data_IF_014670536037
#
_entry.id   IF_014670536037
#
_cell.length_a   1.000
_cell.length_b   1.000
_cell.length_c   1.000
_cell.angle_alpha   90.00
_cell.angle_beta   90.00
_cell.angle_gamma   90.00
#
_symmetry.space_group_name_H-M   'P 1'
#
loop_
_entity.id
_entity.type
_entity.pdbx_description
1 polymer ?
#
# COMPACT_ATOMS: atom_id res chain seq x y z
N UNK A 1 -26.37 80.90 39.26
CA UNK A 1 -24.90 80.60 38.88
C UNK A 1 -24.74 79.02 39.69
N UNK A 2 -24.68 78.99 40.88
CA UNK A 2 -24.60 77.46 41.97
C UNK A 2 -25.01 76.70 40.79
N UNK A 3 -26.31 76.22 40.60
CA UNK A 3 -26.85 74.86 39.74
C UNK A 3 -26.01 74.60 38.57
N UNK A 4 -25.40 75.53 38.31
CA UNK A 4 -25.60 75.29 36.07
C UNK A 4 -23.90 75.00 36.30
N UNK A 5 -22.92 75.64 37.48
CA UNK A 5 -21.83 74.83 38.23
C UNK A 5 -21.77 73.63 38.24
N UNK A 6 -22.40 72.89 39.27
CA UNK A 6 -23.07 71.64 40.00
C UNK A 6 -23.43 70.50 39.09
N UNK A 7 -24.12 71.11 37.57
CA UNK A 7 -24.48 70.46 36.45
C UNK A 7 -22.87 70.08 35.61
N UNK A 8 -22.31 71.30 35.55
CA UNK A 8 -20.99 70.94 34.87
C UNK A 8 -19.97 70.51 35.34
N UNK A 9 -19.95 70.65 36.70
CA UNK A 9 -18.89 69.54 37.69
C UNK A 9 -19.51 68.25 37.67
N UNK A 10 -20.59 67.37 37.69
CA UNK A 10 -21.04 66.58 37.47
C UNK A 10 -21.06 65.68 36.01
N UNK A 11 -21.14 66.37 35.08
CA UNK A 11 -21.03 66.31 33.56
C UNK A 11 -19.39 65.48 33.49
N UNK A 12 -18.75 66.84 33.83
CA UNK A 12 -17.19 66.76 33.50
C UNK A 12 -16.65 65.20 34.00
N UNK A 13 -16.70 64.98 35.34
CA UNK A 13 -16.95 63.80 36.62
C UNK A 13 -17.23 62.42 35.84
N UNK A 14 -18.64 62.60 35.03
CA UNK A 14 -18.76 61.36 34.04
C UNK A 14 -18.22 61.41 33.26
N UNK A 15 -17.93 62.15 32.17
CA UNK A 15 -17.02 62.48 30.74
C UNK A 15 -15.52 61.69 31.11
N UNK A 16 -15.02 62.37 32.48
CA UNK A 16 -13.49 61.50 33.03
C UNK A 16 -13.75 59.80 33.06
N UNK A 17 -14.46 59.93 33.91
CA UNK A 17 -14.79 58.31 34.63
C UNK A 17 -14.79 57.42 32.97
N UNK A 18 -15.83 58.12 32.20
CA UNK A 18 -16.12 57.51 31.07
C UNK A 18 -15.14 57.35 29.89
N UNK A 19 -14.21 57.91 30.31
CA UNK A 19 -12.68 58.16 29.05
C UNK A 19 -11.64 57.33 30.20
N UNK A 20 -11.38 57.29 31.39
CA UNK A 20 -11.41 55.82 32.06
C UNK A 20 -11.42 54.64 31.56
N UNK A 21 -12.70 54.39 31.84
CA UNK A 21 -13.50 52.64 31.68
C UNK A 21 -13.23 52.91 30.28
N UNK A 22 -13.20 53.58 29.00
CA UNK A 22 -12.54 52.96 27.59
C UNK A 22 -11.35 52.79 27.31
N UNK A 23 -10.07 53.58 28.59
CA UNK A 23 -8.62 53.12 27.72
C UNK A 23 -8.92 51.95 28.66
N UNK A 24 -9.60 51.28 30.07
CA UNK A 24 -9.23 50.06 30.88
C UNK A 24 -10.03 49.26 29.72
N UNK A 25 -10.91 49.19 29.41
CA UNK A 25 -11.17 48.16 27.92
C UNK A 25 -10.37 48.17 26.99
N UNK A 26 -10.02 48.83 26.32
CA UNK A 26 -9.21 49.18 24.97
C UNK A 26 -7.84 48.56 25.58
N UNK A 27 -7.43 48.45 26.80
CA UNK A 27 -5.91 48.01 27.35
C UNK A 27 -6.01 46.46 27.56
N UNK A 28 -7.69 46.18 28.11
CA UNK A 28 -7.84 44.76 28.45
C UNK A 28 -8.15 43.92 27.18
N UNK A 29 -9.04 44.72 25.84
CA UNK A 29 -8.55 43.60 24.46
C UNK A 29 -7.52 43.68 23.87
N UNK A 30 -6.28 44.59 24.26
CA UNK A 30 -5.34 44.82 23.61
C UNK A 30 -4.57 43.43 24.50
N UNK A 31 -4.35 43.64 25.59
CA UNK A 31 -3.75 42.03 26.82
C UNK A 31 -4.29 40.89 26.15
N UNK A 32 -5.94 40.51 25.96
CA UNK A 32 -5.95 39.60 25.37
C UNK A 32 -5.72 38.88 23.99
N UNK A 33 -5.52 40.06 22.87
CA UNK A 33 -4.95 39.79 22.05
C UNK A 33 -3.55 39.91 21.65
N UNK A 34 -2.60 40.03 22.73
CA UNK A 34 -1.60 39.46 23.27
C UNK A 34 -1.06 38.02 23.68
N UNK A 35 -1.94 37.39 24.45
CA UNK A 35 -1.95 36.25 24.41
C UNK A 35 -1.84 34.90 23.71
N UNK A 36 -2.54 35.00 22.56
CA UNK A 36 -2.25 34.07 21.33
C UNK A 36 -0.67 34.78 20.59
N UNK A 37 -0.68 35.96 20.59
CA UNK A 37 1.07 36.47 20.03
C UNK A 37 1.98 35.84 20.43
N UNK A 38 1.82 35.96 22.15
CA UNK A 38 2.97 35.15 22.84
C UNK A 38 2.97 33.71 22.69
N UNK A 39 1.37 32.96 22.62
CA UNK A 39 1.67 31.32 22.85
C UNK A 39 2.34 31.30 21.48
N UNK A 40 1.93 31.45 20.38
CA UNK A 40 2.55 31.68 18.83
C UNK A 40 4.07 32.00 19.05
N UNK A 41 4.55 32.90 19.52
CA UNK A 41 5.70 33.20 19.59
C UNK A 41 6.46 32.04 20.76
N UNK A 42 6.28 31.91 21.59
CA UNK A 42 7.04 30.38 22.65
C UNK A 42 6.75 29.31 22.04
N UNK A 43 6.06 29.06 20.91
CA UNK A 43 5.97 27.92 20.20
C UNK A 43 7.03 27.79 19.22
N UNK A 44 7.21 29.23 18.88
CA UNK A 44 8.23 29.23 17.67
C UNK A 44 9.57 29.19 18.17
N UNK A 45 9.69 29.95 19.53
CA UNK A 45 11.08 30.12 20.07
C UNK A 45 11.54 28.64 20.94
N UNK A 46 10.67 27.86 20.87
CA UNK A 46 10.23 26.20 21.36
C UNK A 46 10.49 25.31 19.92
N UNK A 47 10.32 25.61 18.94
CA UNK A 47 10.58 24.71 17.71
C UNK A 47 12.17 25.33 17.39
N UNK A 48 12.66 26.75 17.39
CA UNK A 48 14.09 27.51 17.09
C UNK A 48 14.70 26.55 17.98
N UNK A 49 14.45 26.62 19.46
CA UNK A 49 15.34 26.03 20.87
C UNK A 49 15.30 25.06 20.32
N UNK A 50 14.75 23.85 19.67
CA UNK A 50 14.92 22.61 19.36
C UNK A 50 15.29 22.65 18.13
N UNK A 51 15.92 23.10 17.44
CA UNK A 51 17.04 23.28 16.21
C UNK A 51 18.04 23.74 16.78
N UNK A 52 18.32 25.09 17.48
CA UNK A 52 19.45 25.59 18.35
C UNK A 52 20.10 24.80 19.24
N UNK A 53 19.39 24.22 20.25
CA UNK A 53 19.93 22.89 21.55
C UNK A 53 20.00 21.81 20.93
N UNK A 54 19.62 21.29 19.35
CA UNK A 54 20.16 20.14 18.99
C UNK A 54 21.84 20.22 18.63
N UNK A 55 22.61 20.18 20.00
CA UNK A 55 23.83 19.98 19.75
C UNK A 55 24.43 19.96 18.47
N UNK A 56 25.54 21.30 18.66
CA UNK A 56 26.22 21.12 17.00
C UNK A 56 26.77 19.89 17.46
N UNK A 57 27.22 19.16 16.01
CA UNK A 57 27.74 17.63 16.09
C UNK A 57 29.45 17.98 16.31
N UNK A 58 29.87 17.57 17.42
CA UNK A 58 31.21 17.42 18.19
C UNK A 58 32.14 17.70 17.04
N UNK A 59 33.23 18.34 16.81
CA UNK A 59 34.40 18.40 16.21
C UNK A 59 34.60 16.68 16.00
N UNK A 60 34.76 15.85 16.83
CA UNK A 60 35.20 14.74 16.39
C UNK A 60 33.66 13.83 15.11
N UNK A 61 32.58 14.33 16.02
CA UNK A 61 31.28 13.48 15.17
C UNK A 61 31.56 14.27 13.35
N UNK A 62 31.65 15.58 13.46
CA UNK A 62 31.80 16.07 12.12
C UNK A 62 32.97 15.46 11.17
N UNK A 63 34.43 14.75 12.13
CA UNK A 63 35.26 14.60 11.71
C UNK A 63 35.38 12.93 11.19
N UNK A 64 34.94 12.25 12.10
CA UNK A 64 34.07 11.13 11.67
C UNK A 64 32.97 11.19 10.26
N UNK A 65 32.13 11.76 10.19
CA UNK A 65 31.31 12.29 9.02
C UNK A 65 32.05 12.53 8.04
N UNK A 66 33.20 13.36 8.06
CA UNK A 66 33.91 13.76 6.47
C UNK A 66 34.99 12.43 6.19
N UNK A 67 35.36 12.04 7.65
CA UNK A 67 35.80 10.48 7.16
C UNK A 67 34.99 9.68 6.40
N UNK A 68 34.07 9.30 7.04
CA UNK A 68 33.07 8.54 6.36
C UNK A 68 32.73 8.53 5.10
N UNK A 69 32.65 9.58 4.86
CA UNK A 69 32.23 10.69 3.37
C UNK A 69 33.55 10.03 2.69
N UNK A 70 34.66 10.54 3.16
CA UNK A 70 36.24 10.32 2.25
C UNK A 70 36.34 8.82 1.79
N UNK A 71 35.86 7.98 2.72
CA UNK A 71 36.01 6.61 2.97
C UNK A 71 35.22 5.90 1.78
N UNK A 72 33.92 6.63 2.14
CA UNK A 72 32.55 6.12 1.04
C UNK A 72 33.08 6.42 -0.68
N UNK A 73 33.88 7.58 -1.06
CA UNK A 73 34.23 8.11 -2.01
C UNK A 73 35.64 7.54 -2.72
N UNK A 74 35.92 6.61 -1.70
CA UNK A 74 36.90 5.44 -2.61
C UNK A 74 37.24 4.65 -3.84
N UNK A 75 37.73 4.79 -5.08
CA UNK A 75 37.87 4.02 -5.95
C UNK A 75 37.15 2.81 -5.58
N UNK A 76 35.68 2.37 -6.49
CA UNK A 76 35.18 1.28 -6.30
C UNK A 76 35.52 0.86 -7.51
N UNK A 77 35.82 -0.51 -7.64
CA UNK A 77 35.82 -1.77 -8.64
C UNK A 77 34.58 -1.83 -9.54
N UNK A 78 34.62 -1.83 -10.75
CA UNK A 78 33.43 -1.90 -10.94
C UNK A 78 32.61 -3.69 -10.98
N UNK A 79 33.02 -4.61 -10.92
CA UNK A 79 33.13 -5.76 -9.75
C UNK A 79 31.92 -5.96 -8.53
N UNK A 80 32.71 -4.67 -8.03
CA UNK A 80 32.31 -4.62 -6.42
C UNK A 80 30.82 -3.35 -6.80
N UNK A 81 31.09 -2.24 -7.40
CA UNK A 81 29.65 -1.22 -7.68
C UNK A 81 28.71 -2.25 -8.49
N UNK A 82 28.72 -3.67 -9.42
CA UNK A 82 28.14 -4.52 -9.92
C UNK A 82 27.01 -5.12 -8.33
N UNK A 83 28.17 -5.69 -7.56
CA UNK A 83 27.54 -6.70 -6.65
C UNK A 83 26.81 -6.12 -5.45
N UNK A 84 27.32 -4.66 -5.15
CA UNK A 84 26.73 -3.81 -4.38
C UNK A 84 24.88 -3.39 -4.93
N UNK A 85 25.03 -3.39 -6.33
CA UNK A 85 23.35 -2.81 -6.79
C UNK A 85 22.47 -4.34 -6.76
N UNK A 86 23.61 -5.26 -7.21
CA UNK A 86 22.81 -6.78 -7.01
C UNK A 86 22.14 -7.13 -5.98
N UNK A 87 22.88 -6.63 -4.82
CA UNK A 87 22.80 -6.80 -3.31
C UNK A 87 21.43 -6.13 -2.67
N UNK A 88 21.53 -4.92 -3.00
CA UNK A 88 20.78 -3.85 -3.13
C UNK A 88 18.91 -4.64 -3.52
N UNK A 89 19.37 -5.02 -4.87
CA UNK A 89 18.07 -5.28 -5.34
C UNK A 89 17.57 -6.65 -4.78
N UNK A 90 18.35 -7.50 -4.59
CA UNK A 90 18.13 -9.12 -3.91
C UNK A 90 17.45 -8.82 -2.24
N UNK A 91 17.89 -7.46 -1.30
CA UNK A 91 17.23 -7.19 -0.12
C UNK A 91 16.38 -6.70 -0.34
N UNK A 92 15.45 -5.39 -1.19
CA UNK A 92 14.37 -5.42 -1.45
C UNK A 92 13.29 -6.35 -1.90
N UNK A 93 13.99 -7.78 -2.51
CA UNK A 93 12.58 -8.61 -2.86
C UNK A 93 13.32 -8.98 -4.73
N UNK A 94 13.97 -8.14 -5.57
CA UNK A 94 13.91 -8.83 -7.28
C UNK A 94 14.74 -9.69 -7.13
N UNK A 95 14.19 -10.57 -7.87
CA UNK A 95 14.76 -11.99 -8.48
C UNK A 95 16.38 -11.64 -9.21
N UNK A 96 17.71 -11.76 -8.51
CA UNK A 96 18.30 -11.67 -9.15
C UNK A 96 18.71 -12.67 -10.07
N UNK A 97 18.53 -14.42 -10.41
CA UNK A 97 18.68 -15.08 -11.19
C UNK A 97 18.84 -15.15 -12.16
N UNK A 98 20.02 -14.77 -13.10
CA UNK A 98 20.25 -14.35 -14.67
C UNK A 98 18.94 -14.64 -15.37
N UNK A 99 18.50 -16.18 -14.76
CA UNK A 99 17.54 -16.95 -15.91
C UNK A 99 16.12 -16.24 -15.76
N UNK A 100 16.00 -16.07 -14.92
CA UNK A 100 14.49 -15.04 -14.78
C UNK A 100 14.37 -13.75 -15.36
N UNK A 101 15.55 -13.21 -15.88
CA UNK A 101 15.60 -11.79 -16.56
C UNK A 101 14.72 -10.57 -15.76
N UNK A 102 14.48 -10.60 -14.34
CA UNK A 102 13.34 -10.05 -13.74
C UNK A 102 14.47 -9.04 -12.86
N UNK A 103 16.13 -8.92 -12.81
CA UNK A 103 17.33 -7.91 -13.04
C UNK A 103 17.97 -8.10 -13.98
N UNK A 104 18.38 -7.00 -14.90
CA UNK A 104 19.59 -7.18 -15.99
C UNK A 104 20.07 -5.66 -15.23
N UNK A 105 21.08 -5.46 -15.99
CA UNK A 105 22.55 -4.70 -15.36
C UNK A 105 23.14 -4.21 -16.81
N UNK A 106 23.41 -3.78 -17.43
CA UNK A 106 23.91 -3.35 -18.55
C UNK A 106 25.78 -3.28 -18.04
N UNK A 107 26.67 -3.21 -18.71
CA UNK A 107 27.98 -2.89 -18.61
C UNK A 107 27.60 -1.11 -18.17
N UNK A 108 28.64 -0.66 -17.43
CA UNK A 108 28.21 0.39 -17.25
C UNK A 108 29.71 1.30 -18.03
N UNK A 109 29.34 2.84 -18.00
CA UNK A 109 29.35 3.52 -19.67
C UNK A 109 30.64 3.86 -18.92
N UNK A 110 31.57 4.89 -19.75
CA UNK A 110 33.19 5.44 -19.37
C UNK A 110 32.93 6.10 -18.52
N UNK A 111 34.08 5.93 -17.76
CA UNK A 111 34.46 6.65 -16.50
C UNK A 111 34.34 8.20 -17.22
N UNK A 112 33.63 9.16 -16.08
CA UNK A 112 33.95 10.74 -16.52
C UNK A 112 34.25 11.56 -15.35
N UNK A 113 34.71 12.41 -15.89
CA UNK A 113 35.42 13.23 -14.34
C UNK A 113 34.01 14.80 -14.53
N UNK A 114 34.28 15.10 -13.06
CA UNK A 114 32.86 15.61 -13.20
C UNK A 114 33.67 16.88 -11.96
N UNK A 115 33.57 18.25 -12.24
CA UNK A 115 34.02 19.19 -11.33
C UNK A 115 32.63 19.37 -10.41
N UNK A 116 32.23 19.17 -9.25
CA UNK A 116 31.79 20.01 -8.55
C UNK A 116 32.04 20.92 -7.65
N UNK A 117 30.96 21.71 -6.80
CA UNK A 117 31.56 22.70 -5.61
C UNK A 117 32.44 22.18 -4.60
N UNK A 118 32.74 20.88 -4.43
CA UNK A 118 33.82 20.81 -3.55
C UNK A 118 35.37 19.96 -3.88
N UNK A 119 35.44 19.47 -5.35
CA UNK A 119 36.52 18.95 -6.30
C UNK A 119 36.07 18.40 -7.35
N UNK A 120 36.89 18.08 -8.17
CA UNK A 120 36.78 16.93 -8.93
C UNK A 120 36.82 15.33 -8.71
N UNK A 121 35.35 14.86 -9.00
CA UNK A 121 35.40 13.35 -8.51
C UNK A 121 35.47 12.61 -9.92
N UNK A 122 35.19 11.46 -10.14
CA UNK A 122 35.29 10.24 -11.23
C UNK A 122 33.56 9.87 -11.17
N UNK A 123 33.23 9.88 -12.13
CA UNK A 123 31.71 9.14 -12.15
C UNK A 123 31.61 7.90 -12.83
N UNK A 124 31.38 7.18 -12.27
CA UNK A 124 31.30 5.57 -13.03
C UNK A 124 29.52 5.36 -13.37
N UNK A 125 28.75 6.03 -14.30
CA UNK A 125 27.50 5.86 -14.65
C UNK A 125 27.22 4.60 -15.05
N UNK A 126 25.96 4.07 -14.29
CA UNK A 126 25.37 2.99 -15.11
C UNK A 126 23.92 3.07 -15.70
N UNK A 127 23.48 2.71 -16.84
CA UNK A 127 22.79 3.33 -17.46
C UNK A 127 21.87 1.59 -18.16
N UNK A 128 20.45 2.13 -18.23
CA UNK A 128 19.65 1.19 -18.58
C UNK A 128 19.65 -0.38 -17.71
N UNK A 129 19.77 0.02 -16.44
CA UNK A 129 19.33 -1.04 -15.38
C UNK A 129 17.74 -1.26 -15.28
N UNK A 130 17.50 -2.70 -15.31
CA UNK A 130 16.25 -3.41 -15.62
C UNK A 130 15.60 -4.04 -14.38
N UNK A 131 14.97 -3.25 -13.57
CA UNK A 131 14.25 -4.16 -12.16
C UNK A 131 12.71 -4.96 -12.72
N UNK A 132 12.39 -5.94 -12.80
CA UNK A 132 11.07 -6.47 -12.91
C UNK A 132 10.57 -7.06 -11.33
N UNK A 133 8.87 -7.06 -10.84
CA UNK A 133 8.74 -8.07 -9.50
C UNK A 133 7.23 -6.91 -9.78
N UNK A 134 6.85 -7.58 -8.57
CA UNK A 134 5.48 -6.55 -7.71
C UNK A 134 5.67 -5.42 -7.84
N UNK A 135 4.41 -4.39 -7.66
CA UNK A 135 5.20 -3.19 -7.17
C UNK A 135 5.69 -2.64 -6.32
N UNK A 136 5.44 -3.50 -4.84
CA UNK A 136 5.98 -2.54 -3.73
C UNK A 136 7.91 -3.13 -3.58
N UNK A 137 7.63 -4.34 -4.25
CA UNK A 137 9.10 -4.92 -4.30
C UNK A 137 10.08 -3.37 -5.31
N UNK A 138 9.94 -3.39 -6.57
CA UNK A 138 9.99 -2.32 -7.27
C UNK A 138 10.72 -0.98 -6.59
N UNK A 139 9.33 -0.88 -6.02
CA UNK A 139 9.61 0.50 -5.41
C UNK A 139 10.43 0.71 -4.13
N UNK A 140 10.65 -0.41 -3.28
CA UNK A 140 11.75 -0.20 -2.34
C UNK A 140 13.01 -0.57 -3.09
N UNK A 141 13.12 -1.16 -4.23
CA UNK A 141 14.49 -0.95 -4.91
C UNK A 141 14.83 0.61 -5.13
N UNK A 142 13.85 0.96 -5.60
CA UNK A 142 13.64 2.19 -6.14
C UNK A 142 14.52 3.36 -5.15
N UNK A 143 13.65 3.46 -4.03
CA UNK A 143 13.91 4.01 -2.45
C UNK A 143 15.38 3.44 -2.41
N UNK A 144 15.55 2.40 -2.01
CA UNK A 144 16.86 1.70 -1.59
C UNK A 144 18.25 2.70 -2.45
N UNK A 145 18.19 3.04 -3.60
CA UNK A 145 19.08 3.19 -4.37
C UNK A 145 18.93 4.81 -4.19
N UNK A 146 17.39 5.64 -4.17
CA UNK A 146 17.82 6.93 -3.81
C UNK A 146 18.04 7.59 -2.67
N UNK A 147 17.75 6.81 -1.36
CA UNK A 147 18.18 7.35 -0.26
C UNK A 147 19.69 7.15 0.11
N UNK A 148 20.57 6.22 -0.87
CA UNK A 148 21.98 6.16 -0.34
C UNK A 148 22.14 5.44 0.32
N UNK A 149 21.00 4.86 1.42
CA UNK A 149 21.52 4.19 2.91
C UNK A 149 22.42 2.83 2.30
N UNK A 150 22.91 2.44 1.24
CA UNK A 150 22.97 1.05 0.86
C UNK A 150 24.35 1.52 0.44
N UNK A 151 24.81 2.47 -0.48
CA UNK A 151 25.92 3.56 -1.28
C UNK A 151 25.93 4.81 -1.20
N UNK A 152 26.04 5.59 0.11
CA UNK A 152 26.14 7.30 -0.17
C UNK A 152 26.89 7.75 -1.07
N UNK A 153 27.68 7.17 -2.19
CA UNK A 153 28.00 7.82 -3.51
C UNK A 153 27.54 7.30 -4.69
N UNK A 154 26.19 6.68 -4.38
CA UNK A 154 25.30 6.40 -5.66
C UNK A 154 24.24 7.45 -5.53
N UNK A 155 24.06 7.85 -7.21
CA UNK A 155 22.74 8.48 -7.13
C UNK A 155 22.05 8.60 -8.30
N UNK A 156 20.57 8.42 -7.88
CA UNK A 156 19.98 7.83 -9.14
C UNK A 156 19.69 9.06 -9.48
N UNK A 157 19.76 8.64 -10.89
CA UNK A 157 19.35 9.82 -11.77
C UNK A 157 18.28 9.79 -12.53
N UNK A 158 17.57 9.04 -13.05
CA UNK A 158 16.49 8.76 -13.78
C UNK A 158 15.83 7.06 -13.15
N UNK A 159 14.66 7.30 -13.29
CA UNK A 159 13.65 6.20 -13.53
C UNK A 159 12.68 6.26 -14.47
N UNK A 160 12.19 5.17 -15.14
CA UNK A 160 11.10 4.93 -16.16
C UNK A 160 9.98 3.66 -15.94
N UNK A 161 9.10 3.84 -15.42
CA UNK A 161 8.29 3.16 -15.04
C UNK A 161 7.72 2.56 -16.27
N UNK A 162 7.13 0.92 -16.19
CA UNK A 162 6.12 0.32 -17.08
C UNK A 162 5.58 -0.84 -16.73
N UNK A 163 4.94 -1.79 -17.21
CA UNK A 163 3.79 -2.63 -16.73
C UNK A 163 4.29 -3.99 -17.82
N UNK A 164 4.69 -4.81 -17.26
CA UNK A 164 4.76 -6.45 -18.55
C UNK A 164 3.67 -7.22 -17.93
N UNK A 165 2.67 -7.40 -19.13
CA UNK A 165 2.25 -8.80 -18.63
C UNK A 165 3.32 -9.93 -18.31
N UNK A 166 2.71 -10.72 -17.17
CA UNK A 166 3.73 -12.02 -17.01
C UNK A 166 2.98 -12.89 -17.56
N UNK A 167 3.86 -14.08 -18.39
CA UNK A 167 3.75 -14.96 -18.77
C UNK A 167 3.18 -15.97 -18.04
N UNK A 168 1.99 -16.44 -17.47
CA UNK A 168 1.91 -17.84 -16.61
C UNK A 168 2.08 -18.91 -17.09
N UNK A 169 2.57 -19.75 -16.58
CA UNK A 169 2.39 -21.60 -16.72
C UNK A 169 0.55 -21.94 -17.29
N UNK A 170 1.08 -22.54 -18.40
CA UNK A 170 -0.74 -23.11 -18.30
C UNK A 170 -1.41 -24.16 -17.37
N UNK A 171 -0.61 -24.59 -16.34
CA UNK A 171 -1.16 -25.07 -15.37
C UNK A 171 -2.12 -23.56 -14.22
N UNK A 172 -1.32 -22.48 -14.20
CA UNK A 172 -1.38 -21.57 -13.45
C UNK A 172 -2.77 -20.66 -13.72
N UNK A 173 -2.68 -20.56 -15.38
CA UNK A 173 -4.22 -20.63 -16.22
C UNK A 173 -5.43 -20.55 -15.84
N UNK A 174 -4.89 -22.08 -15.80
CA UNK A 174 -6.24 -23.17 -15.83
C UNK A 174 -6.84 -23.20 -14.23
N UNK A 175 -5.71 -22.78 -13.24
CA UNK A 175 -6.42 -22.52 -12.06
C UNK A 175 -6.92 -21.58 -11.54
N UNK A 176 -7.07 -20.55 -12.14
CA UNK A 176 -7.14 -18.80 -12.38
C UNK A 176 -8.58 -18.93 -12.83
N UNK A 177 -8.72 -19.30 -13.87
CA UNK A 177 -9.75 -19.74 -14.62
C UNK A 177 -11.01 -20.64 -13.99
N UNK A 178 -10.53 -21.41 -13.21
CA UNK A 178 -11.11 -22.14 -12.52
C UNK A 178 -11.71 -21.49 -10.94
N UNK A 179 -11.10 -21.15 -10.67
CA UNK A 179 -11.28 -20.14 -9.34
C UNK A 179 -12.28 -18.68 -9.75
N UNK A 180 -11.84 -18.27 -10.83
CA UNK A 180 -13.13 -17.10 -11.28
C UNK A 180 -14.36 -17.42 -11.80
N UNK A 181 -14.36 -19.06 -12.35
CA UNK A 181 -15.50 -19.61 -12.43
C UNK A 181 -16.42 -19.69 -11.12
N UNK A 182 -15.44 -19.98 -10.58
CA UNK A 182 -16.32 -20.49 -9.02
C UNK A 182 -16.76 -18.92 -8.30
N UNK A 183 -16.29 -17.99 -8.26
CA UNK A 183 -16.57 -17.09 -7.90
C UNK A 183 -17.68 -16.15 -8.52
N UNK A 184 -17.26 -16.12 -9.72
CA UNK A 184 -18.63 -16.00 -10.57
C UNK A 184 -20.41 -16.58 -10.25
N UNK A 185 -19.94 -17.69 -9.96
CA UNK A 185 -20.76 -18.99 -9.74
C UNK A 185 -21.31 -18.70 -8.76
N UNK A 186 -20.93 -18.22 -7.47
CA UNK A 186 -21.30 -17.64 -5.68
C UNK A 186 -22.14 -16.56 -6.41
N UNK A 187 -21.48 -15.34 -6.83
CA UNK A 187 -22.26 -14.15 -7.15
C UNK A 187 -23.29 -14.44 -7.52
N UNK A 188 -23.40 -14.81 -8.79
CA UNK A 188 -24.81 -15.38 -9.77
C UNK A 188 -25.74 -16.00 -8.85
N UNK A 189 -25.20 -16.89 -8.09
CA UNK A 189 -26.47 -17.32 -7.07
C UNK A 189 -26.91 -16.68 -6.04
N UNK A 190 -26.30 -16.44 -5.49
CA UNK A 190 -26.28 -14.99 -4.36
C UNK A 190 -27.37 -14.05 -5.01
N UNK A 191 -27.06 -13.79 -6.45
CA UNK A 191 -27.83 -12.65 -6.87
C UNK A 191 -29.19 -13.33 -7.41
N UNK A 192 -29.31 -14.42 -7.82
CA UNK A 192 -30.50 -15.14 -8.57
C UNK A 192 -31.47 -15.11 -7.39
N UNK A 193 -30.86 -15.82 -6.14
CA UNK A 193 -31.73 -16.17 -4.98
C UNK A 193 -32.04 -14.99 -4.14
N UNK A 194 -31.52 -14.01 -4.66
CA UNK A 194 -31.84 -12.19 -3.83
C UNK A 194 -31.43 -12.54 -2.41
N UNK A 195 -30.20 -13.23 -2.34
CA UNK A 195 -29.49 -13.63 -0.82
C UNK A 195 -28.79 -11.92 -0.59
N UNK A 196 -29.00 -12.02 0.72
CA UNK A 196 -27.44 -10.77 1.22
C UNK A 196 -26.63 -11.63 1.83
N UNK A 197 -26.72 -12.63 2.38
CA UNK A 197 -25.36 -13.63 3.02
C UNK A 197 -25.99 -15.02 3.02
N UNK A 198 -24.90 -15.61 2.56
CA UNK A 198 -25.29 -17.19 2.38
C UNK A 198 -25.46 -17.57 3.71
N UNK A 199 -26.45 -18.63 4.48
CA UNK A 199 -26.73 -18.80 5.62
C UNK A 199 -26.00 -19.88 6.16
N UNK A 200 -25.82 -20.79 5.86
CA UNK A 200 -24.57 -21.64 6.06
C UNK A 200 -23.62 -22.49 5.52
N UNK A 201 -22.46 -21.03 4.94
CA UNK A 201 -21.44 -21.05 4.25
C UNK A 201 -20.87 -22.31 4.98
N UNK A 202 -20.25 -22.80 3.70
CA UNK A 202 -18.88 -23.78 3.72
C UNK A 202 -17.32 -22.53 3.96
N UNK A 203 -17.30 -22.07 5.39
CA UNK A 203 -16.77 -21.40 5.53
C UNK A 203 -15.04 -21.75 5.95
N UNK A 204 -13.92 -20.75 6.26
CA UNK A 204 -12.78 -20.80 6.50
C UNK A 204 -12.76 -21.36 7.98
N UNK A 205 -13.10 -20.76 8.93
CA UNK A 205 -13.25 -21.16 10.25
C UNK A 205 -13.85 -22.40 10.23
N UNK A 206 -14.66 -23.00 9.40
CA UNK A 206 -14.56 -25.20 9.51
C UNK A 206 -13.31 -25.62 9.35
N UNK A 207 -12.57 -25.32 9.24
CA UNK A 207 -11.11 -25.66 8.32
C UNK A 207 -11.41 -26.60 7.43
N UNK A 208 -12.40 -26.77 6.75
CA UNK A 208 -12.28 -28.14 5.22
C UNK A 208 -12.98 -26.76 4.38
N UNK A 209 -12.30 -27.35 3.70
CA UNK A 209 -12.42 -27.02 2.28
C UNK A 209 -13.16 -27.88 0.77
N UNK A 210 -14.01 -27.78 0.02
CA UNK A 210 -15.01 -28.49 -0.65
C UNK A 210 -14.68 -28.31 -1.88
N UNK A 211 -14.31 -29.56 -3.15
CA UNK A 211 -14.57 -29.63 -4.33
C UNK A 211 -15.98 -29.71 -5.15
N UNK A 212 -16.85 -30.20 -3.80
CA UNK A 212 -17.97 -30.82 -4.65
C UNK A 212 -18.85 -29.75 -4.51
N UNK A 213 -19.75 -29.49 -6.31
CA UNK A 213 -20.21 -28.17 -6.33
C UNK A 213 -21.90 -28.33 -6.22
N UNK A 214 -22.17 -29.61 -6.06
CA UNK A 214 -23.04 -29.96 -5.77
C UNK A 214 -23.72 -30.02 -4.32
N UNK A 215 -22.79 -29.01 -3.36
CA UNK A 215 -22.67 -29.34 -2.18
C UNK A 215 -22.44 -27.96 -1.04
N UNK A 216 -22.02 -26.82 -2.98
CA UNK A 216 -21.18 -26.07 -1.98
C UNK A 216 -21.91 -24.65 -2.41
N UNK A 217 -22.22 -23.23 -2.21
CA UNK A 217 -21.61 -23.19 -0.91
C UNK A 217 -22.40 -23.20 0.80
N UNK A 218 -23.67 -23.85 0.23
CA UNK A 218 -24.37 -23.78 1.79
C UNK A 218 -25.15 -25.23 1.00
N UNK A 219 -24.74 -26.51 2.00
CA UNK A 219 -25.87 -27.76 1.55
C UNK A 219 -26.53 -28.32 2.68
N UNK A 220 -26.53 -27.40 3.38
CA UNK A 220 -27.56 -27.25 5.07
C UNK A 220 -28.84 -26.75 5.00
N UNK A 221 -29.13 -25.61 3.96
CA UNK A 221 -30.67 -24.69 4.49
C UNK A 221 -31.49 -25.58 3.47
N UNK A 222 -32.28 -25.84 4.27
CA UNK A 222 -33.45 -27.02 4.16
C UNK A 222 -34.46 -26.09 3.20
N UNK A 223 -35.05 -26.51 1.99
CA UNK A 223 -36.09 -25.93 1.16
C UNK A 223 -37.08 -25.26 1.87
N UNK A 224 -37.61 -25.63 2.96
CA UNK A 224 -38.49 -24.91 3.81
C UNK A 224 -38.23 -23.15 3.91
N UNK A 225 -36.75 -23.22 4.90
CA UNK A 225 -35.85 -22.11 4.60
C UNK A 225 -35.48 -21.60 3.67
N UNK A 226 -35.93 -21.99 2.41
CA UNK A 226 -36.08 -21.04 1.26
C UNK A 226 -37.05 -20.62 0.98
N UNK A 227 -38.20 -20.93 1.79
CA UNK A 227 -39.52 -20.26 1.58
C UNK A 227 -40.07 -21.73 0.86
N UNK A 228 -40.02 -22.46 0.20
CA UNK A 228 -40.91 -23.44 -0.44
C UNK A 228 -42.02 -23.89 0.16
N UNK A 229 -43.22 -23.99 -0.35
CA UNK A 229 -44.82 -24.35 0.04
C UNK A 229 -45.16 -25.36 -0.60
N UNK A 230 -44.94 -25.69 -1.90
CA UNK A 230 -45.58 -27.28 -2.83
C UNK A 230 -45.30 -28.30 -2.15
N UNK A 231 -45.75 -29.28 -3.24
CA UNK A 231 -46.21 -30.75 -2.51
C UNK A 231 -44.52 -31.14 -2.84
N UNK A 232 -43.73 -30.47 -4.13
CA UNK A 232 -42.86 -31.22 -4.57
C UNK A 232 -41.51 -31.44 -3.34
N UNK A 233 -40.54 -31.86 -4.58
CA UNK A 233 -39.20 -32.26 -3.42
C UNK A 233 -37.77 -31.43 -3.84
N UNK A 234 -38.16 -30.12 -4.01
CA UNK A 234 -36.60 -29.77 -4.77
C UNK A 234 -35.55 -29.67 -3.81
N UNK A 235 -34.26 -29.56 -4.10
CA UNK A 235 -32.96 -29.59 -3.57
C UNK A 235 -32.51 -28.62 -2.54
N UNK A 236 -32.16 -29.03 -1.52
CA UNK A 236 -31.53 -28.13 -0.15
C UNK A 236 -30.68 -27.75 -0.64
N UNK A 237 -30.00 -26.52 -0.12
CA UNK A 237 -29.08 -25.28 -0.09
C UNK A 237 -29.33 -24.54 -0.99
N UNK A 238 -28.08 -23.78 -0.58
CA UNK A 238 -27.88 -22.78 -1.87
C UNK A 238 -26.52 -23.42 -2.59
N UNK A 239 -26.74 -24.00 -3.43
CA UNK A 239 -25.18 -24.53 -4.59
C UNK A 239 -25.42 -24.36 -5.78
N UNK A 240 -23.93 -25.02 -6.49
CA UNK A 240 -23.75 -23.91 -7.86
C UNK A 240 -23.99 -25.16 -9.03
N UNK A 241 -24.06 -26.35 -8.40
CA UNK A 241 -24.36 -27.64 -9.57
C UNK A 241 -25.62 -28.09 -9.20
N UNK A 242 -27.00 -28.02 -9.96
CA UNK A 242 -28.05 -28.23 -10.20
C UNK A 242 -28.88 -27.56 -8.96
N UNK A 243 -28.97 -26.49 -8.85
CA UNK A 243 -29.56 -25.80 -7.56
C UNK A 243 -30.98 -25.23 -8.00
N UNK A 244 -31.51 -26.51 -7.23
CA UNK A 244 -33.60 -25.78 -7.37
C UNK A 244 -33.48 -24.46 -6.65
N UNK A 245 -33.65 -23.20 -7.57
CA UNK A 245 -33.97 -22.33 -7.41
C UNK A 245 -35.79 -21.87 -7.11
N UNK A 246 -36.16 -21.64 -5.93
CA UNK A 246 -37.92 -21.69 -5.60
C UNK A 246 -37.89 -20.01 -5.88
N UNK A 247 -39.01 -19.36 -6.92
CA UNK A 247 -38.92 -18.36 -7.41
C UNK A 247 -39.75 -17.29 -6.51
N UNK A 248 -39.50 -16.14 -6.59
CA UNK A 248 -40.39 -15.44 -5.19
C UNK A 248 -41.93 -15.16 -5.49
N UNK A 249 -41.92 -15.06 -6.96
CA UNK A 249 -43.64 -15.13 -7.30
C UNK A 249 -44.67 -16.26 -7.42
N UNK A 250 -43.32 -17.59 -6.95
CA UNK A 250 -44.81 -18.35 -6.76
C UNK A 250 -43.45 -19.89 -5.89
N UNK A 251 -44.06 -19.67 -5.04
CA UNK A 251 -43.35 -20.55 -3.96
C UNK A 251 -43.83 -21.65 -3.79
N UNK A 252 -44.47 -22.45 -4.94
CA UNK A 252 -45.34 -23.80 -5.01
C UNK A 252 -43.91 -24.78 -5.86
N UNK A 253 -43.82 -23.53 -6.93
CA UNK A 253 -42.78 -24.37 -8.21
C UNK A 253 -40.99 -23.82 -8.06
N UNK A 254 -40.04 -24.50 -8.45
CA UNK A 254 -38.66 -24.01 -8.77
C UNK A 254 -38.23 -24.94 -10.24
N UNK A 255 -37.24 -23.81 -10.38
CA UNK A 255 -36.64 -24.07 -11.47
C UNK A 255 -34.75 -24.22 -11.32
N UNK A 256 -34.47 -25.66 -11.83
CA UNK A 256 -33.28 -25.94 -11.85
C UNK A 256 -31.99 -25.01 -12.62
N UNK A 257 -31.10 -24.90 -11.81
CA UNK A 257 -29.74 -24.11 -12.58
C UNK A 257 -29.11 -24.55 -12.32
N UNK A 258 -28.04 -24.26 -13.83
CA UNK A 258 -26.54 -24.65 -13.15
C UNK A 258 -25.73 -24.03 -13.30
N UNK A 259 -24.85 -23.12 -12.35
CA UNK A 259 -24.13 -21.71 -12.10
C UNK A 259 -22.95 -22.08 -12.72
N UNK A 260 -22.11 -23.64 -12.52
CA UNK A 260 -21.14 -24.06 -12.56
C UNK A 260 -21.56 -25.22 -13.36
N UNK A 261 -20.72 -25.52 -14.58
CA UNK A 261 -20.94 -26.82 -15.32
C UNK A 261 -19.82 -28.13 -15.04
N UNK A 262 -19.38 -27.84 -14.02
CA UNK A 262 -19.04 -28.82 -13.10
C UNK A 262 -19.18 -29.63 -12.02
N UNK A 263 -19.61 -30.72 -11.68
CA UNK A 263 -20.23 -30.61 -10.11
C UNK A 263 -18.95 -31.27 -9.18
N UNK A 264 -17.80 -31.45 -9.99
CA UNK A 264 -16.68 -31.92 -9.29
C UNK A 264 -15.66 -31.16 -10.13
N UNK A 265 -14.75 -30.14 -9.12
CA UNK A 265 -13.76 -29.10 -9.58
C UNK A 265 -12.47 -30.09 -9.20
N UNK A 266 -11.34 -29.65 -9.86
CA UNK A 266 -9.77 -30.08 -9.27
C UNK A 266 -9.01 -28.80 -7.92
N UNK A 267 -9.77 -27.93 -8.06
CA UNK A 267 -9.30 -27.49 -6.46
C UNK A 267 -10.18 -27.38 -5.45
N UNK A 268 -10.02 -27.16 -3.65
CA UNK A 268 -11.04 -26.95 -2.73
C UNK A 268 -11.13 -25.50 -2.59
N UNK A 269 -12.47 -25.60 -2.05
CA UNK A 269 -12.74 -23.86 -2.13
C UNK A 269 -13.87 -23.81 -0.66
N UNK A 270 -13.18 -22.67 0.02
CA UNK A 270 -14.27 -22.32 0.98
C UNK A 270 -15.12 -21.03 0.43
N UNK A 271 -16.05 -20.94 1.37
CA UNK A 271 -16.94 -19.63 0.96
C UNK A 271 -17.56 -19.37 2.54
N UNK A 272 -17.32 -17.44 2.57
CA UNK A 272 -17.15 -16.72 3.55
C UNK A 272 -18.79 -16.19 3.35
N UNK A 273 -19.92 -15.74 4.09
CA UNK A 273 -21.31 -15.50 4.39
C UNK A 273 -21.47 -14.48 3.38
N UNK A 274 -20.52 -13.80 3.01
CA UNK A 274 -20.53 -12.76 2.13
C UNK A 274 -20.39 -13.20 0.76
N UNK A 275 -20.20 -14.14 0.47
CA UNK A 275 -19.83 -14.32 -0.83
C UNK A 275 -18.53 -14.74 -1.31
N UNK A 276 -17.57 -14.57 0.06
CA UNK A 276 -15.74 -14.30 -0.69
C UNK A 276 -15.36 -16.02 -0.68
N UNK A 277 -15.02 -15.74 -1.88
CA UNK A 277 -14.41 -17.74 -2.15
C UNK A 277 -12.76 -17.77 -1.91
N UNK A 278 -12.11 -18.54 -1.69
CA UNK A 278 -11.11 -19.16 -1.15
C UNK A 278 -10.39 -20.16 -2.02
N UNK A 279 -9.57 -20.39 -2.79
CA UNK A 279 -9.24 -21.66 -3.58
C UNK A 279 -7.76 -22.21 -2.85
N UNK A 280 -7.85 -23.55 -2.52
CA UNK A 280 -6.65 -24.24 -1.77
C UNK A 280 -6.59 -25.38 -2.57
N UNK A 281 -5.21 -26.22 -2.55
CA UNK A 281 -4.75 -27.64 -3.18
C UNK A 281 -5.44 -29.04 -2.30
N UNK A 282 -6.49 -28.68 -1.50
CA UNK A 282 -6.78 -30.14 -1.01
C UNK A 282 -8.13 -29.37 0.22
N UNK A 283 -8.77 -30.13 0.72
CA UNK A 283 -9.38 -30.11 1.72
C UNK A 283 -9.33 -29.97 2.83
N UNK A 284 -8.31 -30.17 3.59
CA UNK A 284 -7.63 -29.69 5.03
C UNK A 284 -6.61 -28.60 5.06
N UNK A 285 -6.95 -27.32 5.61
CA UNK A 285 -7.32 -25.86 5.82
C UNK A 285 -5.75 -25.96 6.11
N UNK A 286 -4.93 -26.62 7.23
CA UNK A 286 -3.90 -26.74 7.97
C UNK A 286 -2.83 -27.23 7.08
N UNK A 287 -3.20 -28.10 6.11
CA UNK A 287 -1.59 -28.57 5.37
C UNK A 287 -1.79 -28.15 4.34
N UNK A 288 -3.25 -27.90 4.01
CA UNK A 288 -3.61 -27.13 2.14
C UNK A 288 -2.62 -25.73 1.91
N UNK A 289 -1.98 -25.87 0.52
CA UNK A 289 -1.93 -24.45 0.21
C UNK A 289 -2.98 -23.44 -0.16
N UNK A 290 -2.89 -22.31 0.80
CA UNK A 290 -3.95 -21.19 -0.23
C UNK A 290 -3.47 -20.84 -1.39
N UNK A 291 -4.11 -20.58 -2.57
CA UNK A 291 -4.08 -19.98 -3.87
C UNK A 291 -4.73 -18.41 -3.96
N UNK A 292 -3.68 -17.69 -3.99
CA UNK A 292 -4.48 -16.56 -4.25
C UNK A 292 -4.26 -16.04 -5.65
N UNK A 293 -5.51 -14.85 -6.08
CA UNK A 293 -5.47 -14.20 -7.49
C UNK A 293 -6.37 -15.22 -8.38
N UNK A 294 -7.32 -14.89 -8.83
CA UNK A 294 -8.25 -15.17 -10.06
C UNK A 294 -8.12 -14.29 -11.21
N UNK A 295 -7.03 -13.72 -11.22
CA UNK A 295 -7.11 -12.31 -12.38
C UNK A 295 -6.72 -13.70 -13.89
N UNK A 296 -6.96 -12.80 -14.96
CA UNK A 296 -6.94 -13.38 -16.09
C UNK A 296 -5.47 -12.79 -16.66
N UNK A 297 -5.29 -11.74 -16.21
CA UNK A 297 -4.01 -11.17 -16.55
C UNK A 297 -3.52 -10.43 -15.35
N UNK A 298 -1.66 -11.04 -14.85
CA UNK A 298 -0.49 -10.74 -13.77
C UNK A 298 -0.20 -9.58 -14.75
N UNK A 299 0.06 -8.37 -14.12
CA UNK A 299 1.53 -7.22 -14.91
C UNK A 299 2.12 -7.09 -13.62
N UNK A 300 3.48 -6.78 -13.88
CA UNK A 300 4.47 -6.59 -13.24
C UNK A 300 4.94 -5.53 -13.13
N UNK A 301 5.31 -4.50 -12.56
CA UNK A 301 6.14 -3.58 -12.60
C UNK A 301 7.05 -3.57 -13.04
N UNK A 302 7.75 -2.07 -14.18
CA UNK A 302 9.38 -2.54 -14.71
C UNK A 302 9.55 -1.13 -14.73
N UNK A 303 10.92 -1.57 -14.04
CA UNK A 303 11.76 -0.01 -13.90
C UNK A 303 12.77 -0.13 -14.77
N UNK A 304 12.69 0.78 -15.14
CA UNK A 304 13.94 1.15 -15.95
C UNK A 304 15.17 2.01 -15.51
N UNK A 305 16.21 1.86 -14.72
CA UNK A 305 16.75 2.96 -14.18
C UNK A 305 18.20 3.40 -14.67
N UNK A 306 18.69 4.85 -13.85
CA UNK A 306 20.27 5.25 -14.16
C UNK A 306 20.69 5.96 -13.02
N UNK A 307 21.95 5.18 -12.57
CA UNK A 307 22.64 5.29 -11.52
C UNK A 307 23.94 5.95 -11.62
N UNK A 308 24.09 7.10 -11.45
CA UNK A 308 25.67 7.37 -11.15
C UNK A 308 26.41 7.13 -9.73
N UNK A 309 27.68 6.52 -9.76
CA UNK A 309 29.10 5.90 -9.07
C UNK A 309 29.57 6.71 -8.49
N UNK A 310 29.39 8.21 -7.59
CA UNK A 310 30.73 9.28 -7.56
C UNK A 310 31.85 8.90 -6.73
N UNK A 311 33.40 8.27 -6.99
CA UNK A 311 34.33 8.34 -6.85
C UNK A 311 35.57 9.35 -6.68
N UNK A 312 36.43 9.38 -6.30
CA UNK A 312 37.32 10.45 -6.11
C UNK A 312 37.93 10.07 -7.18
N UNK A 313 39.24 10.77 -7.85
CA UNK A 313 40.35 10.64 -8.95
C UNK A 313 41.12 9.50 -8.10
N UNK A 314 41.25 8.47 -8.45
CA UNK A 314 42.57 7.46 -8.37
C UNK A 314 43.94 8.80 -8.90
N UNK A 315 44.39 8.90 -7.99
CA UNK A 315 45.71 9.62 -8.26
C UNK A 315 46.66 8.42 -8.63
N UNK A 316 46.94 9.03 -9.70
CA UNK A 316 47.69 8.05 -10.87
C UNK A 316 49.01 8.27 -10.51
#
# INVERSE_FOLDING_TARGET
>A
MQELLARIRRMGFAVIVGVCIIIYVGLGTVYLQQGPKLKNLEEQIRKTMLVVNKPLPSMEELQAKYDAVNTALEPMETPQALEAIVDIARKSGIDVNPESGKLRINAPGKPQNKKLAGGTYQILPFGDIRAQGDFDTVMNFISDLDTGSSLETMILKRVEFDWAQVTLEEKEVARRADFRAVIEAVADMIADNNLDEIPSPVNYQGRLAVNEMAAFPDAVTTAEEKGYTGSGTPLDGYILYEHDRITADNTSDYLTMTYIDKPITEYYYTCESDGTVRQFDGPDLEASTEYFGSEEIVLEAVAKLSIDLYSKLTKG
#
